data_IF_374292482861
#
_entry.id   IF_374292482861
#
_cell.length_a   1.000
_cell.length_b   1.000
_cell.length_c   1.000
_cell.angle_alpha   90.00
_cell.angle_beta   90.00
_cell.angle_gamma   90.00
#
_symmetry.space_group_name_H-M   'P 1'
#
loop_
_entity.id
_entity.type
_entity.pdbx_description
1 polymer ?
#
# COMPACT_ATOMS: atom_id res chain seq x y z
N UNK A 1 24.71 8.14 -21.28
CA UNK A 1 23.83 8.21 -20.02
C UNK A 1 23.01 7.15 -20.13
N UNK A 2 23.01 6.24 -19.95
CA UNK A 2 22.19 4.89 -19.32
C UNK A 2 20.80 5.39 -19.16
N UNK A 3 20.04 4.81 -19.95
CA UNK A 3 18.36 4.76 -19.27
C UNK A 3 18.41 4.32 -18.00
N UNK A 4 18.21 4.51 -16.91
CA UNK A 4 17.11 3.96 -15.75
C UNK A 4 16.13 3.05 -16.45
N UNK A 5 16.21 1.74 -16.15
CA UNK A 5 15.22 1.19 -16.68
C UNK A 5 13.62 1.36 -15.99
N UNK A 6 13.45 1.48 -16.90
CA UNK A 6 11.66 1.80 -16.86
C UNK A 6 10.46 0.33 -17.12
N UNK A 7 10.98 -0.34 -15.84
CA UNK A 7 9.91 -1.03 -15.43
C UNK A 7 9.40 -0.80 -14.21
N UNK A 8 8.87 -0.17 -14.06
CA UNK A 8 7.72 -0.55 -12.55
C UNK A 8 6.64 -1.74 -12.67
N UNK A 9 7.50 -2.71 -12.32
CA UNK A 9 6.79 -4.17 -11.97
C UNK A 9 5.43 -3.27 -10.87
N UNK A 10 4.26 -3.43 -12.14
CA UNK A 10 2.74 -3.07 -11.39
C UNK A 10 2.03 -3.82 -10.58
N UNK A 11 2.17 -3.86 -9.51
CA UNK A 11 1.64 -4.60 -8.48
C UNK A 11 2.02 -6.37 -8.32
N UNK A 12 3.10 -5.73 -7.31
CA UNK A 12 3.13 -7.12 -6.00
C UNK A 12 1.72 -7.31 -5.97
N UNK A 13 1.17 -8.69 -6.71
CA UNK A 13 0.09 -8.79 -6.11
C UNK A 13 -0.02 -9.75 -4.82
N UNK A 14 -0.30 -9.01 -3.99
CA UNK A 14 -0.35 -9.18 -2.41
C UNK A 14 -1.38 -10.43 -1.77
N UNK A 15 -1.99 -11.22 -3.18
CA UNK A 15 -2.51 -12.16 -2.66
C UNK A 15 -1.83 -13.75 -2.39
N UNK A 16 -0.40 -13.79 -2.00
CA UNK A 16 0.77 -14.37 -2.09
C UNK A 16 1.74 -13.98 -1.06
N UNK A 17 1.97 -13.04 -1.06
CA UNK A 17 3.23 -12.11 -0.38
C UNK A 17 2.76 -12.33 1.62
N UNK A 18 3.89 -12.84 2.20
CA UNK A 18 3.52 -12.67 3.59
C UNK A 18 3.71 -11.36 3.88
N UNK A 19 2.51 -10.73 5.02
CA UNK A 19 2.12 -9.33 5.20
C UNK A 19 3.88 -8.86 5.68
N UNK A 20 4.88 -9.44 6.58
CA UNK A 20 6.17 -9.11 6.58
C UNK A 20 6.84 -8.39 5.29
N UNK A 21 6.82 -9.58 4.66
CA UNK A 21 7.89 -9.85 2.97
C UNK A 21 7.38 -8.47 2.42
N UNK A 22 5.99 -8.01 2.37
CA UNK A 22 5.60 -6.57 2.23
C UNK A 22 6.03 -5.31 2.85
N UNK A 23 6.06 -5.69 3.94
CA UNK A 23 6.66 -4.56 4.98
C UNK A 23 8.29 -4.17 4.90
N UNK A 24 8.90 -4.97 4.33
CA UNK A 24 10.21 -5.30 4.32
C UNK A 24 10.69 -4.03 2.95
N UNK A 25 9.69 -4.57 2.16
CA UNK A 25 9.54 -3.61 0.84
C UNK A 25 9.31 -2.26 0.83
N UNK A 26 8.43 -2.13 1.46
CA UNK A 26 7.85 -0.95 2.21
C UNK A 26 9.02 0.25 2.58
N UNK A 27 9.78 -0.27 3.14
CA UNK A 27 10.78 0.24 4.23
C UNK A 27 12.20 0.14 3.62
N UNK A 28 12.08 -0.61 2.39
CA UNK A 28 13.26 -0.35 1.32
C UNK A 28 13.12 1.05 0.18
N UNK A 29 14.17 1.70 0.61
CA UNK A 29 14.00 2.68 -0.50
C UNK A 29 14.17 2.84 -1.82
N UNK A 30 15.09 1.68 -2.17
CA UNK A 30 15.32 0.96 -3.77
C UNK A 30 13.98 -0.05 -4.22
N UNK A 31 12.94 0.56 -3.70
CA UNK A 31 11.79 -0.31 -3.96
C UNK A 31 10.65 0.65 -4.12
N UNK A 32 9.48 0.73 -4.96
CA UNK A 32 8.53 1.89 -5.39
C UNK A 32 7.46 1.40 -4.37
N UNK A 33 7.48 1.80 -3.01
CA UNK A 33 6.58 1.16 -2.15
C UNK A 33 7.06 2.32 -0.77
N UNK A 34 6.23 2.37 -0.55
CA UNK A 34 6.25 2.97 1.06
C UNK A 34 7.60 4.29 1.03
N UNK A 35 8.67 4.66 1.49
CA UNK A 35 9.63 5.23 1.81
C UNK A 35 10.25 4.97 -0.05
N UNK A 36 10.31 4.83 -0.92
CA UNK A 36 10.67 4.67 -1.95
C UNK A 36 9.87 4.69 -2.98
N UNK A 37 8.99 4.96 -2.81
CA UNK A 37 7.72 5.70 -3.52
C UNK A 37 7.89 7.08 -4.62
N UNK A 38 7.56 6.27 -6.02
CA UNK A 38 7.47 7.30 -7.00
C UNK A 38 6.80 8.31 -6.61
N UNK A 39 7.09 9.72 -7.73
CA UNK A 39 6.47 10.55 -7.77
C UNK A 39 5.54 10.85 -8.68
N UNK A 40 4.09 11.53 -8.30
CA UNK A 40 2.99 11.59 -9.38
C UNK A 40 3.70 12.58 -9.74
N UNK A 41 2.47 13.01 -10.82
CA UNK A 41 2.89 14.44 -11.86
C UNK A 41 3.07 15.72 -11.13
N UNK A 42 2.68 15.81 -9.90
CA UNK A 42 2.47 16.83 -9.26
C UNK A 42 3.71 16.80 -8.34
N UNK A 43 4.80 16.02 -8.46
CA UNK A 43 5.50 15.82 -7.57
C UNK A 43 5.60 15.21 -5.92
N UNK A 44 4.30 14.89 -5.84
CA UNK A 44 3.53 14.02 -4.35
C UNK A 44 3.84 12.78 -4.16
N UNK A 45 3.73 12.51 -3.15
CA UNK A 45 3.99 10.55 -2.91
C UNK A 45 2.58 10.01 -3.07
N UNK A 46 1.60 9.28 -3.86
CA UNK A 46 0.40 8.89 -3.35
C UNK A 46 1.02 7.15 -3.65
N UNK A 47 0.35 6.51 -2.56
CA UNK A 47 0.71 4.90 -2.40
C UNK A 47 -0.99 4.34 -2.12
N UNK A 48 -0.55 2.91 -2.87
CA UNK A 48 -2.01 2.07 -2.79
C UNK A 48 -1.34 0.70 -2.09
N UNK A 49 -2.49 -0.22 -1.60
CA UNK A 49 -1.98 -1.07 -0.75
C UNK A 49 -3.56 -2.41 -1.00
N UNK A 50 -2.90 -3.78 -1.07
CA UNK A 50 -3.87 -4.36 -0.77
C UNK A 50 -3.24 -5.70 0.27
N UNK A 51 -4.84 -6.39 0.67
CA UNK A 51 -4.30 -7.96 1.34
C UNK A 51 -5.16 -8.62 0.95
N UNK A 52 -5.05 -10.07 0.74
CA UNK A 52 -5.98 -10.74 0.86
C UNK A 52 -5.43 -12.30 2.04
N UNK A 53 -6.53 -13.08 2.39
CA UNK A 53 -6.60 -14.08 2.73
C UNK A 53 -7.15 -14.90 2.26
N UNK A 54 -6.06 -15.92 1.66
CA UNK A 54 -7.02 -17.05 0.55
C UNK A 54 -7.73 -17.95 1.18
N UNK A 55 -7.60 -17.94 2.51
CA UNK A 55 -8.54 -19.18 3.55
C UNK A 55 -10.20 -18.72 3.74
N UNK A 56 -9.94 -17.60 4.24
CA UNK A 56 -11.45 -16.92 4.70
C UNK A 56 -12.29 -16.31 3.75
N UNK A 57 -11.01 -15.67 2.30
CA UNK A 57 -11.37 -14.61 1.36
C UNK A 57 -11.89 -13.07 2.07
N UNK A 58 -11.18 -12.92 2.97
CA UNK A 58 -11.52 -11.46 3.60
C UNK A 58 -10.23 -10.63 2.45
N UNK A 59 -10.66 -9.26 2.81
CA UNK A 59 -9.64 -9.07 1.98
C UNK A 59 -9.62 -7.36 2.13
N UNK A 60 -8.88 -6.66 2.32
CA UNK A 60 -8.95 -4.68 2.46
C UNK A 60 -7.69 -4.10 1.73
N UNK A 61 -8.12 -3.10 1.29
CA UNK A 61 -7.44 -2.53 0.22
C UNK A 61 -7.57 -0.63 0.74
N UNK A 62 -6.15 0.17 0.42
CA UNK A 62 -6.42 1.02 0.44
C UNK A 62 -5.78 1.61 -0.57
N UNK A 63 -5.73 3.23 -1.00
CA UNK A 63 -5.42 4.20 -2.21
C UNK A 63 -5.77 5.50 -2.02
N UNK A 64 -4.89 5.84 -2.41
CA UNK A 64 -4.51 7.79 -2.66
C UNK A 64 -3.62 8.08 -1.11
N UNK A 65 -3.04 7.02 -0.51
CA UNK A 65 -2.45 7.77 0.67
C UNK A 65 -1.34 8.75 0.44
N UNK A 66 -1.05 9.43 1.54
CA UNK A 66 -0.25 10.58 1.55
C UNK A 66 0.59 10.60 2.54
N UNK A 67 0.18 10.31 3.98
CA UNK A 67 0.82 10.36 5.28
C UNK A 67 1.35 9.08 5.74
N UNK A 68 0.68 8.02 5.21
CA UNK A 68 1.22 6.68 6.18
C UNK A 68 2.45 6.11 5.18
N UNK A 69 3.28 5.79 5.90
CA UNK A 69 4.74 4.79 5.63
C UNK A 69 4.78 4.00 5.19
N UNK A 70 3.49 3.24 6.05
CA UNK A 70 3.12 1.22 5.47
C UNK A 70 1.83 1.14 5.45
N UNK A 71 1.47 1.41 4.17
CA UNK A 71 0.38 1.06 3.50
C UNK A 71 -0.12 -0.22 3.28
N UNK A 72 0.39 -1.65 3.08
CA UNK A 72 0.15 -2.60 3.49
C UNK A 72 -0.74 -2.96 5.38
N UNK A 73 0.02 -2.55 6.08
CA UNK A 73 -0.16 -2.60 7.40
C UNK A 73 -1.96 -2.00 7.58
N UNK A 74 -1.96 -0.80 6.71
CA UNK A 74 -3.54 -0.17 6.68
C UNK A 74 -4.48 -0.92 6.10
N UNK A 75 -4.31 -1.36 4.72
CA UNK A 75 -5.28 -2.37 4.88
C UNK A 75 -5.37 -3.56 5.38
N UNK A 76 -4.27 -3.99 5.51
CA UNK A 76 -5.12 -4.98 6.76
C UNK A 76 -6.07 -4.75 8.01
N UNK A 77 -5.62 -3.31 8.36
CA UNK A 77 -6.72 -2.63 9.34
C UNK A 77 -8.25 -2.23 8.58
N UNK A 78 -8.30 -2.18 7.40
CA UNK A 78 -9.43 -2.24 6.50
C UNK A 78 -10.06 -3.22 6.49
N UNK A 79 -9.50 -4.94 6.55
CA UNK A 79 -9.63 -6.02 6.07
C UNK A 79 -10.56 -6.47 7.89
N UNK A 80 -9.75 -6.44 8.95
CA UNK A 80 -10.17 -6.28 10.16
C UNK A 80 -11.12 -5.60 10.98
N UNK A 81 -11.00 -4.79 10.71
CA UNK A 81 -11.80 -3.80 11.90
C UNK A 81 -13.32 -2.29 11.12
N UNK A 82 -13.17 -3.03 9.80
CA UNK A 82 -14.36 -2.47 8.95
C UNK A 82 -14.78 -3.33 8.53
N UNK A 83 -16.12 -2.84 8.15
CA UNK A 83 -17.24 -4.07 7.33
C UNK A 83 -16.51 -3.61 5.37
N UNK A 84 -15.71 -3.09 5.49
CA UNK A 84 -15.83 -2.48 4.06
C UNK A 84 -14.26 -3.12 3.50
N UNK A 85 -14.36 -3.33 2.25
CA UNK A 85 -13.05 -4.17 1.37
C UNK A 85 -12.08 -3.27 0.98
N UNK A 86 -12.31 -1.35 0.89
CA UNK A 86 -11.64 -1.04 0.04
C UNK A 86 -11.82 0.68 0.49
N UNK A 87 -10.68 1.31 0.97
CA UNK A 87 -10.98 2.66 1.23
C UNK A 87 -9.88 3.70 0.49
N UNK A 88 -10.48 4.58 -0.19
CA UNK A 88 -9.39 5.97 -0.52
C UNK A 88 -8.85 7.16 -0.29
N UNK A 89 -8.28 7.78 -0.37
CA UNK A 89 -8.06 9.53 -0.33
C UNK A 89 -8.37 9.53 0.92
N UNK A 90 -9.02 10.86 0.89
CA UNK A 90 -9.52 11.19 2.42
C UNK A 90 -10.34 10.00 3.06
N UNK A 91 -11.27 9.31 3.02
CA UNK A 91 -11.76 8.09 3.75
C UNK A 91 -11.09 7.01 4.18
N UNK A 92 -9.16 6.66 3.43
CA UNK A 92 -8.36 5.98 3.62
C UNK A 92 -7.20 6.82 4.80
N UNK A 93 -7.12 7.90 4.50
CA UNK A 93 -6.65 8.93 5.38
C UNK A 93 -7.36 9.13 6.71
N UNK A 94 -8.70 9.65 6.82
CA UNK A 94 -9.36 9.65 8.40
C UNK A 94 -9.31 7.92 9.09
N UNK A 95 -8.99 7.12 8.25
CA UNK A 95 -9.31 5.94 8.89
C UNK A 95 -7.82 5.52 9.61
N UNK A 96 -6.69 5.74 8.38
CA UNK A 96 -5.41 5.67 9.16
C UNK A 96 -5.30 6.72 10.36
N UNK A 97 -5.83 8.07 10.71
CA UNK A 97 -5.72 8.50 11.56
C UNK A 97 -6.42 7.78 12.91
N UNK A 98 -7.89 7.66 12.48
CA UNK A 98 -8.21 6.71 14.06
C UNK A 98 -7.47 4.99 14.63
N UNK A 99 -6.54 5.09 14.00
CA UNK A 99 -5.82 3.57 14.30
C UNK A 99 -4.66 3.85 14.95
N UNK A 100 -4.27 5.57 15.16
CA UNK A 100 -2.98 5.82 15.91
C UNK A 100 -3.23 5.24 17.38
#
# INVERSE_FOLDING_TARGET
>A
MLSRPTNPLWMLLSSCASLSKVRELENNPYFNAGTGSVLTSNGTVEMEACIMDGNTKNCGAVSGLTTVVIAVSLARLVMEKTPHIYLAFEGAEAFAREQV
#
